data_IF_724398613450
#
_entry.id   IF_724398613450
#
_cell.length_a   1.000
_cell.length_b   1.000
_cell.length_c   1.000
_cell.angle_alpha   90.00
_cell.angle_beta   90.00
_cell.angle_gamma   90.00
#
_symmetry.space_group_name_H-M   'P 1'
#
loop_
_entity.id
_entity.type
_entity.pdbx_description
1 polymer ?
#
# COMPACT_ATOMS: atom_id res chain seq x y z
N UNK A 1 12.22 -15.09 17.96
CA UNK A 1 12.15 -14.60 16.65
C UNK A 1 12.93 -13.16 16.71
N UNK A 2 13.85 -12.87 16.01
CA UNK A 2 14.63 -11.28 16.01
C UNK A 2 13.15 -10.19 14.91
N UNK A 3 13.00 -9.34 15.42
CA UNK A 3 11.95 -8.10 14.96
C UNK A 3 12.91 -7.33 13.74
N UNK A 4 12.30 -6.71 12.66
CA UNK A 4 12.67 -5.87 11.31
C UNK A 4 11.46 -4.78 11.06
N UNK A 5 11.68 -4.06 11.21
CA UNK A 5 10.85 -2.99 10.41
C UNK A 5 11.03 -2.59 9.03
N UNK A 6 9.93 -2.52 8.57
CA UNK A 6 10.01 -2.14 6.62
C UNK A 6 9.47 -0.93 6.59
N UNK A 7 9.51 0.12 5.78
CA UNK A 7 8.90 1.37 5.56
C UNK A 7 8.35 1.46 4.49
N UNK A 8 8.15 -0.07 3.78
CA UNK A 8 7.01 -0.15 2.96
C UNK A 8 7.69 -1.93 2.52
N UNK A 9 6.26 -2.58 1.42
CA UNK A 9 6.77 -3.16 0.45
C UNK A 9 8.77 -3.81 0.14
N UNK A 10 8.98 -4.94 0.50
CA UNK A 10 10.08 -5.15 0.52
C UNK A 10 10.02 -6.90 -0.26
N UNK A 11 11.55 -7.72 -0.72
CA UNK A 11 11.24 -8.75 -0.67
C UNK A 11 11.10 -9.50 0.61
N UNK A 12 10.49 -9.65 1.27
CA UNK A 12 9.92 -10.13 2.51
C UNK A 12 9.99 -11.69 2.87
N UNK A 13 9.76 -12.29 1.72
CA UNK A 13 10.12 -13.74 1.13
C UNK A 13 11.58 -13.83 2.21
N UNK A 14 12.63 -13.24 1.43
CA UNK A 14 14.01 -13.06 1.63
C UNK A 14 13.96 -13.03 3.79
N UNK A 15 13.39 -11.90 4.12
CA UNK A 15 13.27 -11.51 5.28
C UNK A 15 13.06 -12.50 6.53
N UNK A 16 12.03 -13.48 6.44
CA UNK A 16 11.30 -14.49 6.19
C UNK A 16 11.81 -15.67 6.05
N UNK A 17 12.57 -16.02 5.14
CA UNK A 17 13.62 -17.19 4.95
C UNK A 17 14.64 -16.72 6.04
N UNK A 18 14.61 -15.60 6.17
CA UNK A 18 16.19 -15.36 7.36
C UNK A 18 15.71 -15.47 8.82
N UNK A 19 14.53 -16.18 8.50
CA UNK A 19 14.19 -16.31 10.32
C UNK A 19 13.53 -14.72 10.92
N UNK A 20 13.15 -13.75 11.12
CA UNK A 20 12.84 -12.49 10.70
C UNK A 20 11.24 -12.20 10.97
N UNK A 21 10.81 -11.89 12.25
CA UNK A 21 9.29 -11.38 12.30
C UNK A 21 9.29 -10.14 11.76
N UNK A 22 8.67 -10.29 10.70
CA UNK A 22 8.37 -8.71 9.93
C UNK A 22 7.19 -7.49 10.05
N UNK A 23 7.73 -6.56 10.56
CA UNK A 23 6.83 -5.57 10.40
C UNK A 23 6.57 -4.27 9.87
N UNK A 24 5.55 -3.62 9.52
CA UNK A 24 5.53 -2.45 8.37
C UNK A 24 5.09 -1.65 9.12
N UNK A 25 6.24 -0.25 8.87
CA UNK A 25 6.11 0.72 9.81
C UNK A 25 4.66 1.33 9.66
N UNK A 26 4.13 1.33 8.99
CA UNK A 26 3.28 2.26 8.17
C UNK A 26 2.04 1.59 8.97
N UNK A 27 1.65 -0.09 8.73
CA UNK A 27 0.99 -0.48 9.15
C UNK A 27 0.65 -0.09 10.77
N UNK A 28 2.08 -0.22 11.49
CA UNK A 28 1.91 -0.13 12.96
C UNK A 28 1.80 1.47 13.45
N UNK A 29 1.88 2.78 12.39
CA UNK A 29 2.24 4.04 12.60
C UNK A 29 0.50 3.99 12.70
N UNK A 30 -0.47 3.77 11.73
CA UNK A 30 -1.60 4.23 11.34
C UNK A 30 -2.75 3.61 11.64
N UNK A 31 -2.27 2.26 12.34
CA UNK A 31 -3.82 1.40 12.89
C UNK A 31 -3.57 1.37 14.52
N UNK A 32 -2.80 2.02 15.34
CA UNK A 32 -2.49 2.92 16.31
C UNK A 32 -3.23 3.45 17.20
N UNK A 33 -4.26 3.70 17.97
CA UNK A 33 -5.39 4.02 18.66
C UNK A 33 -5.04 5.57 19.05
N UNK A 34 -4.01 5.54 19.00
CA UNK A 34 -3.00 6.91 19.57
C UNK A 34 -1.98 6.91 18.52
N UNK A 35 -2.77 7.19 17.06
CA UNK A 35 -1.17 7.81 16.14
C UNK A 35 -0.72 9.02 16.13
N UNK A 36 -0.84 9.71 16.79
CA UNK A 36 -0.49 11.33 16.86
C UNK A 36 0.44 11.05 17.65
N UNK A 37 0.63 10.38 18.80
CA UNK A 37 1.81 10.65 19.39
C UNK A 37 2.91 10.32 18.46
N UNK A 38 2.67 9.31 17.56
CA UNK A 38 4.07 9.00 16.78
C UNK A 38 4.49 10.39 16.07
N UNK A 39 3.69 10.79 15.41
CA UNK A 39 4.06 12.32 14.94
C UNK A 39 4.61 13.35 16.02
N UNK A 40 4.54 13.18 16.84
CA UNK A 40 4.96 14.04 17.94
C UNK A 40 6.00 13.87 18.43
N UNK A 41 6.27 12.62 18.71
CA UNK A 41 7.57 12.48 18.89
C UNK A 41 8.54 12.51 17.78
N UNK A 42 8.56 12.86 16.73
CA UNK A 42 9.00 12.95 15.15
C UNK A 42 9.37 15.10 15.47
N UNK A 43 8.18 15.10 15.66
CA UNK A 43 8.60 16.96 15.57
C UNK A 43 8.89 17.27 16.68
N UNK A 44 9.00 16.79 18.25
CA UNK A 44 9.52 16.83 19.30
C UNK A 44 11.45 16.98 19.07
N UNK A 45 11.57 15.69 18.15
CA UNK A 45 12.97 15.62 18.19
C UNK A 45 13.51 16.22 17.04
N UNK A 46 12.86 17.19 16.70
CA UNK A 46 12.90 18.24 15.56
C UNK A 46 12.77 18.02 13.71
N UNK A 47 11.65 17.28 13.88
CA UNK A 47 11.36 17.04 11.98
C UNK A 47 10.52 18.53 11.96
N UNK A 48 10.36 18.62 10.95
CA UNK A 48 9.66 19.91 10.43
C UNK A 48 8.30 19.82 10.38
N UNK A 49 7.84 20.84 10.56
CA UNK A 49 5.92 20.76 10.11
C UNK A 49 6.00 20.51 8.91
N UNK A 50 6.82 20.98 8.13
CA UNK A 50 6.47 20.68 6.57
C UNK A 50 7.58 19.47 5.86
N UNK A 51 7.33 18.30 6.72
CA UNK A 51 7.59 17.22 6.61
C UNK A 51 6.20 16.03 6.49
N UNK A 52 6.46 15.02 5.64
CA UNK A 52 5.14 13.94 5.18
C UNK A 52 5.08 13.47 6.80
N UNK A 53 3.97 13.33 6.88
CA UNK A 53 3.50 12.60 8.15
C UNK A 53 3.52 10.79 8.33
N UNK A 54 3.69 10.29 7.11
CA UNK A 54 4.14 9.22 7.37
C UNK A 54 5.78 9.14 7.37
N UNK A 55 6.15 9.73 7.09
CA UNK A 55 7.78 9.87 7.66
C UNK A 55 8.06 9.75 9.19
N UNK A 56 7.46 10.61 9.63
CA UNK A 56 6.87 11.07 11.18
C UNK A 56 6.60 10.20 11.96
N UNK A 57 5.60 9.29 11.44
CA UNK A 57 4.88 8.16 11.78
C UNK A 57 5.58 6.91 11.96
N UNK A 58 6.51 6.84 10.99
CA UNK A 58 7.89 5.50 10.70
C UNK A 58 8.43 6.04 11.79
N UNK A 59 9.46 6.83 11.76
CA UNK A 59 10.36 7.24 13.00
C UNK A 59 9.58 6.93 14.27
N UNK A 60 8.60 7.67 14.78
CA UNK A 60 7.85 7.57 16.04
C UNK A 60 7.30 6.54 16.60
N UNK A 61 6.98 5.38 15.67
CA UNK A 61 6.85 4.38 15.47
C UNK A 61 8.08 3.38 16.17
N UNK A 62 9.60 3.22 15.03
CA UNK A 62 10.47 3.07 15.21
C UNK A 62 11.24 3.13 16.57
N UNK A 63 11.06 4.28 17.61
CA UNK A 63 11.42 4.30 18.41
C UNK A 63 10.58 3.81 19.47
N UNK A 64 9.07 4.44 20.19
CA UNK A 64 8.11 4.40 20.21
C UNK A 64 8.43 2.40 20.89
N UNK A 65 8.09 1.61 19.43
CA UNK A 65 8.61 0.47 20.03
C UNK A 65 9.49 -0.40 20.10
N UNK A 66 10.47 0.67 20.15
CA UNK A 66 11.66 -0.34 20.30
C UNK A 66 12.21 -1.28 19.02
N UNK A 67 11.73 -0.67 18.19
CA UNK A 67 12.18 -1.73 16.78
C UNK A 67 13.73 -1.33 16.48
N UNK A 68 15.00 -1.94 16.45
CA UNK A 68 16.01 -2.12 16.73
C UNK A 68 16.80 -2.61 14.77
N UNK A 69 16.01 -2.44 14.20
CA UNK A 69 16.27 -3.24 12.60
C UNK A 69 14.97 -2.74 12.04
N UNK A 70 15.83 -1.93 10.97
CA UNK A 70 15.30 -1.52 10.01
C UNK A 70 15.13 -1.35 8.44
N UNK A 71 14.51 -1.91 7.76
CA UNK A 71 15.04 -1.77 6.11
C UNK A 71 14.13 -0.35 5.50
N UNK A 72 15.01 0.23 4.95
CA UNK A 72 14.41 1.54 4.88
C UNK A 72 14.61 1.70 2.85
N UNK A 73 13.73 1.83 2.21
CA UNK A 73 13.71 1.55 1.03
C UNK A 73 13.93 3.14 0.45
N UNK A 74 15.23 3.11 -0.18
CA UNK A 74 15.78 4.31 -0.48
C UNK A 74 15.13 4.67 -2.14
N UNK A 75 14.58 4.15 -2.84
CA UNK A 75 14.79 4.01 -4.41
C UNK A 75 12.75 2.94 -4.44
N UNK A 76 11.96 3.88 -5.37
CA UNK A 76 10.71 2.96 -5.72
C UNK A 76 10.21 3.14 -4.21
N UNK A 77 9.91 4.04 -3.62
CA UNK A 77 8.72 4.52 -2.66
C UNK A 77 8.67 6.03 -2.66
N UNK A 78 9.45 6.41 -1.46
CA UNK A 78 9.51 7.82 -0.67
C UNK A 78 11.02 8.25 -0.90
N UNK A 79 11.02 9.66 -1.50
CA UNK A 79 12.09 10.17 -1.62
C UNK A 79 12.67 10.82 -0.17
N UNK A 80 12.03 10.61 0.82
CA UNK A 80 12.43 11.36 2.22
C UNK A 80 12.65 10.18 2.76
N UNK A 81 13.06 9.11 2.39
CA UNK A 81 13.29 7.85 2.95
C UNK A 81 14.41 7.47 3.47
N UNK A 82 15.81 8.89 2.34
CA UNK A 82 16.99 8.82 2.66
C UNK A 82 17.59 9.78 3.91
N UNK A 83 16.53 10.65 3.95
CA UNK A 83 16.95 11.31 5.49
C UNK A 83 16.54 11.06 6.60
N UNK A 84 15.05 9.86 6.79
CA UNK A 84 15.26 9.33 7.74
C UNK A 84 15.69 8.19 8.10
N UNK A 85 16.62 7.21 7.00
CA UNK A 85 17.47 5.99 8.04
C UNK A 85 18.48 6.98 8.00
N UNK A 86 19.01 8.12 7.91
CA UNK A 86 20.75 9.30 8.51
C UNK A 86 19.96 9.17 10.05
N UNK A 87 18.65 9.78 10.43
CA UNK A 87 18.10 10.16 11.15
C UNK A 87 18.25 8.88 12.28
N UNK A 88 17.46 7.97 11.66
CA UNK A 88 17.45 6.54 12.40
C UNK A 88 19.14 5.84 13.10
N UNK A 89 20.11 5.96 11.89
CA UNK A 89 21.49 5.62 12.30
C UNK A 89 22.01 6.43 13.37
N UNK A 90 21.45 7.60 13.54
CA UNK A 90 22.05 8.20 14.44
C UNK A 90 21.33 8.27 16.22
N UNK A 91 20.04 6.94 16.04
CA UNK A 91 19.63 7.38 17.59
C UNK A 91 19.95 5.50 17.44
N UNK A 92 20.77 4.88 17.14
CA UNK A 92 21.52 3.73 17.20
C UNK A 92 20.68 3.09 16.72
N UNK A 93 19.44 3.01 15.68
CA UNK A 93 18.80 1.67 15.31
C UNK A 93 20.00 1.18 14.29
N UNK A 94 19.84 -0.07 13.72
CA UNK A 94 20.22 -1.13 12.55
C UNK A 94 19.92 -0.70 11.00
N UNK A 95 20.32 0.24 10.37
CA UNK A 95 19.24 0.23 9.05
C UNK A 95 19.97 -0.51 8.09
N UNK A 96 19.24 -1.26 7.22
CA UNK A 96 19.87 -1.58 5.91
C UNK A 96 18.89 -0.94 4.79
N UNK A 97 19.50 -0.41 3.89
CA UNK A 97 18.85 0.61 2.65
C UNK A 97 19.00 -0.82 1.84
N UNK A 98 17.35 -0.49 1.20
CA UNK A 98 17.10 -1.22 -0.23
C UNK A 98 16.57 0.25 -1.55
N UNK A 99 16.77 -0.61 -2.55
CA UNK A 99 16.57 -0.25 -3.82
C UNK A 99 16.07 -0.85 -4.69
N UNK A 100 15.03 -0.53 -5.51
CA UNK A 100 14.37 -0.76 -6.13
C UNK A 100 15.49 -0.34 -7.30
N UNK A 101 15.29 -0.82 -8.96
CA UNK A 101 16.43 -0.45 -9.64
C UNK A 101 15.47 -0.05 -10.63
N UNK A 102 15.91 1.36 -10.84
CA UNK A 102 15.22 2.01 -11.89
C UNK A 102 15.20 1.88 -12.97
N UNK A 103 15.87 0.80 -13.72
CA UNK A 103 15.99 0.51 -15.18
C UNK A 103 14.38 -0.28 -15.14
N UNK A 104 14.35 -1.04 -14.38
CA UNK A 104 13.14 -1.84 -14.31
C UNK A 104 13.43 -3.24 -15.33
N UNK A 105 14.94 -3.15 -15.39
CA UNK A 105 15.24 -4.65 -16.31
C UNK A 105 15.25 -5.75 -15.23
N UNK A 106 14.66 -7.15 -15.97
CA UNK A 106 14.62 -7.91 -15.04
C UNK A 106 16.22 -8.56 -14.68
N UNK A 107 17.49 -8.20 -14.62
CA UNK A 107 18.50 -8.60 -15.00
C UNK A 107 19.35 -7.72 -13.41
N UNK A 108 18.47 -6.38 -13.51
CA UNK A 108 18.78 -5.59 -12.50
C UNK A 108 18.24 -6.14 -11.14
N UNK A 109 16.37 -6.28 -11.38
CA UNK A 109 15.78 -6.81 -10.09
C UNK A 109 16.41 -7.99 -9.96
N UNK A 110 16.90 -9.12 -10.93
CA UNK A 110 17.74 -10.29 -10.04
C UNK A 110 18.91 -9.97 -9.59
N UNK A 111 19.66 -9.12 -9.61
CA UNK A 111 20.62 -8.74 -9.26
C UNK A 111 20.83 -8.37 -7.77
N UNK A 112 19.78 -7.45 -7.67
CA UNK A 112 19.26 -6.59 -6.50
C UNK A 112 18.54 -7.32 -5.24
N UNK A 113 17.68 -7.88 -5.95
CA UNK A 113 17.57 -9.41 -5.05
C UNK A 113 18.63 -10.34 -4.42
N UNK A 114 18.95 -10.59 -5.20
CA UNK A 114 20.28 -11.80 -5.32
C UNK A 114 21.34 -11.32 -3.89
N UNK A 115 21.64 -9.68 -4.32
CA UNK A 115 22.55 -8.92 -3.72
C UNK A 115 21.30 -8.49 -1.81
N UNK A 116 20.04 -9.18 -1.66
CA UNK A 116 19.21 -9.30 -0.58
C UNK A 116 19.47 -9.97 -0.12
N UNK A 117 19.47 -11.21 -0.54
CA UNK A 117 19.66 -12.14 -0.14
C UNK A 117 21.10 -12.95 0.54
N UNK A 118 22.09 -12.43 0.14
CA UNK A 118 23.64 -12.22 0.29
C UNK A 118 23.25 -11.66 1.80
N UNK A 119 23.06 -10.47 1.31
CA UNK A 119 23.02 -9.56 2.86
C UNK A 119 22.50 -10.64 4.06
N UNK A 120 21.00 -11.17 3.98
CA UNK A 120 20.68 -11.77 5.10
C UNK A 120 21.06 -13.17 5.37
N UNK A 121 22.01 -13.70 3.95
CA UNK A 121 22.71 -15.12 4.08
C UNK A 121 21.55 -16.40 4.02
N UNK A 122 20.59 -16.16 3.08
CA UNK A 122 19.98 -16.97 2.82
C UNK A 122 19.75 -17.42 1.16
N UNK A 123 19.57 -18.71 1.18
CA UNK A 123 19.72 -19.43 0.21
C UNK A 123 18.44 -19.18 -1.13
N UNK A 124 18.09 -19.11 -2.32
CA UNK A 124 17.07 -18.15 -3.30
C UNK A 124 15.92 -20.25 -3.16
N UNK A 125 16.09 -20.95 -2.83
CA UNK A 125 15.75 -22.32 -2.80
C UNK A 125 14.80 -21.85 -1.41
N UNK A 126 15.05 -21.57 -0.52
CA UNK A 126 14.24 -21.02 0.58
C UNK A 126 13.53 -20.02 0.25
N UNK A 127 13.71 -19.08 -0.17
CA UNK A 127 12.95 -18.19 -0.05
C UNK A 127 12.00 -18.33 -1.61
N UNK A 128 12.20 -19.36 -2.71
CA UNK A 128 10.99 -19.72 -2.94
C UNK A 128 10.26 -20.64 -2.42
N UNK A 129 10.41 -21.04 -1.53
CA UNK A 129 9.21 -21.85 -0.60
C UNK A 129 8.40 -21.12 0.22
N UNK A 130 9.22 -19.91 0.63
CA UNK A 130 8.45 -18.93 1.39
C UNK A 130 7.48 -18.20 0.23
N UNK A 131 8.06 -17.98 -0.91
CA UNK A 131 7.38 -16.99 -2.02
C UNK A 131 5.95 -18.14 -2.09
N UNK A 132 6.40 -19.18 -2.34
CA UNK A 132 5.34 -20.07 -2.82
C UNK A 132 3.92 -20.11 -1.26
N UNK A 133 4.66 -20.74 -0.19
CA UNK A 133 3.75 -20.12 1.07
C UNK A 133 2.94 -19.25 1.20
N UNK A 134 3.39 -18.06 0.72
CA UNK A 134 2.79 -16.68 0.93
C UNK A 134 2.14 -16.91 -0.67
N UNK A 135 1.67 -17.15 -1.53
CA UNK A 135 1.47 -17.22 -2.56
C UNK A 135 -0.23 -17.81 -2.27
N UNK A 136 -0.62 -18.66 -1.56
CA UNK A 136 -1.74 -19.43 -1.06
C UNK A 136 -2.40 -18.45 -0.26
N UNK A 137 -1.48 -17.73 0.53
CA UNK A 137 -2.57 -16.41 1.29
C UNK A 137 -2.88 -15.18 -0.10
N UNK A 138 -2.35 -14.98 -0.70
CA UNK A 138 -2.72 -13.97 -2.05
C UNK A 138 -3.70 -14.12 -2.49
N UNK A 139 -3.56 -15.45 -3.07
CA UNK A 139 -4.66 -16.03 -3.46
C UNK A 139 -6.06 -15.47 -2.93
N UNK A 140 -6.35 -16.02 -1.15
CA UNK A 140 -7.44 -15.32 -0.60
C UNK A 140 -7.95 -13.70 -0.64
N UNK A 141 -6.88 -13.38 -0.46
CA UNK A 141 -6.65 -10.92 -0.82
C UNK A 141 -7.22 -11.25 -2.41
N UNK A 142 -7.00 -11.58 -2.94
CA UNK A 142 -7.51 -11.46 -4.54
C UNK A 142 -8.33 -12.22 -4.99
N UNK A 143 -9.07 -13.21 -4.02
CA UNK A 143 -10.45 -13.69 -3.55
C UNK A 143 -11.40 -12.57 -3.02
N UNK A 144 -10.81 -11.90 -1.87
CA UNK A 144 -11.46 -10.70 -1.80
C UNK A 144 -11.70 -9.95 -2.05
N UNK A 145 -10.65 -9.00 -3.37
CA UNK A 145 -11.05 -8.71 -3.97
C UNK A 145 -11.73 -8.63 -5.14
N UNK A 146 -11.86 -9.68 -5.71
CA UNK A 146 -12.84 -10.21 -6.78
C UNK A 146 -14.69 -10.18 -6.21
N UNK A 147 -14.54 -10.23 -4.72
CA UNK A 147 -15.66 -10.57 -4.29
C UNK A 147 -16.23 -9.17 -3.73
N UNK A 148 -14.87 -7.70 -4.16
CA UNK A 148 -15.54 -6.20 -4.03
C UNK A 148 -15.80 -5.62 -5.10
N UNK A 149 -15.43 -6.04 -6.35
CA UNK A 149 -15.66 -5.52 -7.68
C UNK A 149 -16.95 -6.15 -8.63
N UNK A 150 -16.37 -7.27 -8.45
CA UNK A 150 -17.55 -8.43 -8.89
C UNK A 150 -18.50 -9.00 -8.30
N UNK A 151 -18.64 -9.40 -7.16
CA UNK A 151 -19.93 -9.47 -6.12
C UNK A 151 -20.57 -8.93 -5.72
N UNK A 152 -19.87 -7.48 -5.52
CA UNK A 152 -20.11 -6.75 -4.54
C UNK A 152 -20.60 -6.96 -2.69
N UNK A 153 -19.91 -7.73 -2.44
CA UNK A 153 -19.80 -8.48 -1.13
C UNK A 153 -19.11 -8.04 0.26
N UNK A 154 -18.06 -7.33 -0.62
CA UNK A 154 -17.12 -6.55 0.19
C UNK A 154 -16.88 -5.18 0.27
N UNK A 155 -16.61 -3.79 1.09
CA UNK A 155 -16.40 -2.46 1.31
C UNK A 155 -14.89 -2.13 1.07
N UNK A 156 -15.15 -1.21 0.35
CA UNK A 156 -13.83 -0.51 -0.58
C UNK A 156 -13.00 -0.91 1.00
N UNK A 157 -13.25 -0.62 2.43
CA UNK A 157 -12.28 -0.32 3.25
C UNK A 157 -12.02 -1.68 3.46
N UNK A 158 -13.16 -2.52 3.59
CA UNK A 158 -12.17 -3.88 4.03
C UNK A 158 -11.26 -4.56 3.05
N UNK A 159 -11.49 -4.26 1.78
CA UNK A 159 -10.87 -4.73 0.78
C UNK A 159 -9.30 -3.62 0.62
N UNK A 160 -9.10 -2.61 0.84
CA UNK A 160 -7.99 -1.73 1.19
C UNK A 160 -7.41 -2.46 2.66
N UNK A 161 -8.02 -2.85 3.54
CA UNK A 161 -7.24 -3.28 4.51
C UNK A 161 -6.88 -4.04 4.44
N UNK A 162 -7.54 -5.23 4.00
CA UNK A 162 -6.59 -6.70 3.65
C UNK A 162 -5.77 -6.69 2.86
N UNK A 163 -5.55 -5.74 1.92
CA UNK A 163 -4.91 -5.86 0.71
C UNK A 163 -3.34 -5.09 1.24
N UNK A 164 -3.04 -3.93 2.12
CA UNK A 164 -2.14 -3.32 2.68
C UNK A 164 -1.43 -4.31 3.95
N UNK A 165 -2.59 -5.10 4.51
CA UNK A 165 -1.93 -6.32 5.38
C UNK A 165 -0.98 -7.43 4.82
N UNK A 166 -0.73 -7.67 3.57
CA UNK A 166 -0.10 -8.40 3.37
C UNK A 166 1.41 -7.54 2.87
N UNK A 167 1.91 -6.62 3.24
CA UNK A 167 3.14 -5.56 3.08
C UNK A 167 3.81 -6.54 4.43
N UNK A 168 3.40 -7.16 5.77
CA UNK A 168 4.31 -7.87 6.63
C UNK A 168 3.32 -9.39 6.78
N UNK A 169 2.38 -9.13 6.33
CA UNK A 169 1.48 -10.54 7.20
C UNK A 169 1.08 -10.12 8.21
N UNK A 170 0.79 -9.19 9.00
CA UNK A 170 0.65 -8.33 10.22
C UNK A 170 1.63 -8.88 11.39
N UNK A 171 2.82 -9.58 10.83
CA UNK A 171 3.84 -9.86 11.53
C UNK A 171 3.84 -11.57 12.06
N UNK A 172 2.68 -12.57 11.46
CA UNK A 172 2.65 -13.62 11.89
C UNK A 172 1.66 -14.58 10.75
N UNK A 173 2.21 -15.06 9.98
CA UNK A 173 2.12 -15.35 8.53
C UNK A 173 0.58 -16.40 8.43
N UNK A 174 0.68 -17.24 10.29
CA UNK A 174 -0.29 -18.70 10.15
C UNK A 174 -1.41 -17.97 11.04
N UNK A 175 -1.55 -16.47 11.41
CA UNK A 175 -1.96 -16.44 12.34
C UNK A 175 -2.95 -15.65 11.39
N UNK A 176 -2.60 -14.33 10.50
CA UNK A 176 -3.16 -13.54 9.54
C UNK A 176 -3.63 -14.86 8.46
N UNK A 177 -3.05 -15.28 7.97
CA UNK A 177 -3.99 -16.88 7.08
C UNK A 177 -5.02 -17.26 7.38
N UNK A 178 -5.25 -17.36 9.17
CA UNK A 178 -6.37 -18.38 9.58
C UNK A 178 -7.27 -16.92 9.93
N UNK A 179 -7.02 -15.56 10.18
CA UNK A 179 -7.81 -14.55 9.71
C UNK A 179 -8.70 -14.39 8.90
N UNK A 180 -7.90 -14.20 8.00
CA UNK A 180 -8.15 -13.74 6.29
C UNK A 180 -9.07 -15.27 5.76
N UNK A 181 -8.94 -16.19 6.08
CA UNK A 181 -9.63 -17.51 5.88
C UNK A 181 -11.22 -17.13 6.45
N UNK A 182 -11.05 -16.87 7.99
CA UNK A 182 -12.43 -16.77 8.68
C UNK A 182 -13.43 -15.47 7.83
N UNK A 183 -12.48 -14.37 7.84
CA UNK A 183 -12.89 -13.29 7.06
C UNK A 183 -13.48 -13.98 5.94
N UNK A 184 -12.67 -14.35 4.74
CA UNK A 184 -13.46 -14.47 3.47
C UNK A 184 -14.66 -15.59 3.33
N UNK A 185 -14.73 -16.44 4.89
CA UNK A 185 -16.10 -17.33 4.67
C UNK A 185 -16.98 -16.36 5.30
N UNK A 186 -17.24 -15.24 6.12
CA UNK A 186 -18.09 -14.26 6.55
C UNK A 186 -18.36 -13.35 5.30
N UNK A 187 -17.23 -12.67 5.18
CA UNK A 187 -17.97 -11.91 3.28
C UNK A 187 -18.57 -13.01 2.29
N UNK A 188 -18.34 -14.09 1.81
CA UNK A 188 -19.08 -14.72 1.05
C UNK A 188 -20.55 -14.90 1.38
N UNK A 189 -21.05 -15.15 2.63
CA UNK A 189 -22.26 -15.41 2.71
C UNK A 189 -23.25 -14.17 2.78
N UNK A 190 -22.41 -12.57 2.68
CA UNK A 190 -23.03 -11.26 2.92
C UNK A 190 -23.84 -11.12 1.28
N UNK A 191 -25.00 -10.80 1.78
CA UNK A 191 -25.67 -10.44 0.64
C UNK A 191 -25.05 -9.21 -0.09
N UNK A 192 -24.95 -9.36 -1.40
CA UNK A 192 -24.67 -8.46 -2.55
C UNK A 192 -24.87 -6.79 -1.93
N UNK A 193 -24.15 -5.40 -2.13
CA UNK A 193 -24.39 -4.52 -2.29
C UNK A 193 -24.03 -3.35 -3.41
N UNK A 194 -24.79 -3.30 -4.19
CA UNK A 194 -24.80 -2.68 -5.57
C UNK A 194 -25.10 -1.17 -5.23
N UNK A 195 -23.99 -0.20 -5.56
CA UNK A 195 -23.86 0.88 -5.66
C UNK A 195 -24.11 1.38 -7.17
N UNK A 196 -24.32 2.41 -7.73
CA UNK A 196 -24.13 3.25 -9.15
C UNK A 196 -23.20 3.84 -9.43
N UNK A 197 -22.56 4.33 -8.45
CA UNK A 197 -20.83 5.03 -9.16
C UNK A 197 -19.98 4.19 -8.51
N UNK A 198 -19.28 3.38 -9.61
CA UNK A 198 -17.90 2.57 -9.25
C UNK A 198 -16.41 3.68 -9.23
N UNK A 199 -15.76 3.50 -7.98
CA UNK A 199 -14.80 4.24 -7.89
C UNK A 199 -13.48 3.48 -7.88
N UNK A 200 -12.60 4.04 -8.53
CA UNK A 200 -11.30 3.93 -8.01
C UNK A 200 -10.15 4.63 -7.30
N UNK A 201 -9.39 4.06 -6.36
CA UNK A 201 -8.52 5.06 -5.45
C UNK A 201 -7.54 4.54 -5.66
N UNK A 202 -6.35 5.72 -6.23
CA UNK A 202 -4.91 5.40 -6.67
C UNK A 202 -3.93 6.33 -5.82
N UNK A 203 -2.67 5.60 -5.68
CA UNK A 203 -2.19 6.53 -4.89
C UNK A 203 -1.65 5.59 -3.87
N UNK A 204 -1.06 6.41 -2.64
CA UNK A 204 -0.38 5.59 -1.44
C UNK A 204 -1.74 5.77 -0.65
N UNK A 205 -1.93 4.69 0.19
CA UNK A 205 -2.47 4.39 1.54
C UNK A 205 -3.23 5.66 2.20
N UNK A 206 -4.80 5.71 1.99
CA UNK A 206 -5.21 7.11 3.01
C UNK A 206 -4.92 7.12 4.55
N UNK A 207 -4.43 8.13 4.95
CA UNK A 207 -4.60 8.46 6.76
C UNK A 207 -6.05 8.63 6.51
N UNK A 208 -6.69 8.99 5.78
CA UNK A 208 -8.51 9.77 6.39
C UNK A 208 -9.10 8.17 5.70
N UNK A 209 -9.45 6.75 6.21
CA UNK A 209 -9.57 5.85 6.60
C UNK A 209 -11.23 5.80 6.47
N UNK A 210 -11.67 6.93 7.05
CA UNK A 210 -13.39 7.31 6.36
C UNK A 210 -13.71 7.95 5.13
N UNK A 211 -12.76 8.28 4.59
CA UNK A 211 -12.99 7.99 2.88
C UNK A 211 -13.75 7.14 2.70
N UNK A 212 -13.84 5.65 2.95
CA UNK A 212 -14.26 4.80 2.45
C UNK A 212 -15.70 5.12 2.59
N UNK A 213 -16.30 5.12 3.86
CA UNK A 213 -17.67 5.34 4.46
C UNK A 213 -18.45 6.62 3.91
N UNK A 214 -17.35 7.44 3.82
CA UNK A 214 -18.43 8.60 3.38
C UNK A 214 -18.87 8.39 1.57
N UNK A 215 -18.00 8.34 0.63
CA UNK A 215 -18.16 7.84 -0.84
C UNK A 215 -19.77 7.11 -0.94
N UNK A 216 -19.87 6.04 0.36
CA UNK A 216 -20.99 5.44 0.06
C UNK A 216 -22.29 6.05 0.68
N UNK A 217 -22.01 6.86 0.81
CA UNK A 217 -23.47 7.92 1.23
C UNK A 217 -24.00 7.99 0.41
N UNK A 218 -23.32 8.34 -0.92
CA UNK A 218 -23.77 9.14 -2.11
C UNK A 218 -23.98 7.59 -3.34
N UNK A 219 -24.13 6.64 -2.95
CA UNK A 219 -24.43 5.53 -3.91
C UNK A 219 -23.06 5.10 -4.54
N UNK A 220 -22.33 5.55 -4.05
CA UNK A 220 -20.65 5.00 -4.85
C UNK A 220 -20.00 4.41 -3.71
N UNK A 221 -19.33 3.61 -4.48
CA UNK A 221 -18.06 2.66 -4.18
C UNK A 221 -16.65 2.57 -4.23
N UNK A 222 -16.06 2.55 -3.92
CA UNK A 222 -14.38 2.51 -4.07
C UNK A 222 -14.44 0.90 -4.13
N UNK A 223 -13.96 0.44 -5.89
CA UNK A 223 -13.78 -1.11 -6.19
C UNK A 223 -12.77 -1.43 -6.38
N UNK A 224 -11.49 -0.54 -6.87
CA UNK A 224 -10.09 -0.95 -6.73
C UNK A 224 -8.95 0.07 -6.07
N UNK A 225 -8.14 -0.40 -5.10
CA UNK A 225 -7.30 0.28 -5.04
C UNK A 225 -6.19 0.17 -5.23
N UNK A 226 -5.49 0.79 -5.68
CA UNK A 226 -4.08 0.78 -6.84
C UNK A 226 -2.71 0.11 -5.61
N UNK A 227 -2.37 1.17 -5.15
CA UNK A 227 -1.03 0.99 -4.16
C UNK A 227 -1.22 -0.82 -3.65
N UNK A 228 -2.56 -0.18 -2.70
CA UNK A 228 -2.75 -1.32 -1.89
C UNK A 228 -2.49 -3.11 -2.66
N UNK A 229 -3.28 -2.93 -3.48
CA UNK A 229 -3.44 -4.35 -4.37
C UNK A 229 -2.41 -4.64 -4.56
N UNK A 230 -1.24 -3.61 -4.77
CA UNK A 230 0.60 -4.31 -5.20
C UNK A 230 0.76 -4.48 -4.17
N UNK A 231 0.62 -4.21 -3.34
CA UNK A 231 1.42 -5.40 -1.72
C UNK A 231 0.69 -6.85 -1.86
N UNK A 232 -0.28 -6.72 -2.11
CA UNK A 232 -0.99 -8.24 -1.93
C UNK A 232 -0.31 -8.83 -3.58
N UNK A 233 0.63 -8.65 -4.60
CA UNK A 233 1.18 -8.94 -5.64
C UNK A 233 -0.09 -9.74 -6.36
N UNK A 234 -0.58 -8.97 -7.05
CA UNK A 234 -2.46 -9.72 -7.40
C UNK A 234 -1.50 -10.76 -8.75
N UNK A 235 -0.82 -10.85 -9.16
CA UNK A 235 -0.32 -11.62 -10.31
C UNK A 235 0.52 -12.56 -9.99
N UNK A 236 1.09 -12.76 -8.37
CA UNK A 236 2.10 -13.78 -8.09
C UNK A 236 1.73 -15.23 -8.51
N UNK A 237 0.43 -15.48 -8.65
CA UNK A 237 0.27 -16.64 -9.55
C UNK A 237 1.30 -17.13 -10.96
N UNK A 238 1.16 -15.90 -12.11
CA UNK A 238 1.53 -16.35 -13.07
C UNK A 238 3.14 -15.68 -13.17
N UNK A 239 3.77 -15.68 -11.68
CA UNK A 239 5.51 -15.18 -11.53
C UNK A 239 6.09 -16.60 -11.54
N UNK A 240 6.80 -16.79 -12.62
CA UNK A 240 7.58 -18.34 -12.18
C UNK A 240 8.53 -18.22 -11.24
N UNK A 241 9.20 -17.09 -10.40
CA UNK A 241 9.83 -16.72 -9.42
C UNK A 241 9.67 -15.82 -8.73
N UNK A 242 10.59 -15.19 -8.09
CA UNK A 242 10.69 -14.01 -6.72
C UNK A 242 10.81 -13.07 -8.09
N UNK A 243 11.88 -13.12 -8.96
CA UNK A 243 12.48 -12.31 -9.73
C UNK A 243 11.37 -11.46 -10.66
N UNK A 244 10.61 -12.40 -11.25
CA UNK A 244 9.60 -11.84 -12.31
C UNK A 244 8.08 -11.39 -11.68
N UNK A 245 8.04 -11.98 -9.82
CA UNK A 245 7.20 -11.15 -8.93
C UNK A 245 7.32 -10.11 -8.85
N UNK A 246 8.54 -9.42 -8.27
CA UNK A 246 9.02 -7.93 -8.00
C UNK A 246 9.35 -7.15 -9.40
N UNK A 247 9.48 -7.62 -10.21
CA UNK A 247 9.49 -7.11 -11.61
C UNK A 247 7.75 -6.55 -12.37
N UNK A 248 7.38 -7.45 -11.78
CA UNK A 248 5.59 -7.23 -12.34
C UNK A 248 5.37 -6.22 -11.36
N UNK A 249 5.64 -6.29 -9.98
CA UNK A 249 5.26 -5.02 -8.73
C UNK A 249 5.46 -3.68 -9.65
N UNK A 250 3.98 -2.94 -9.68
CA UNK A 250 4.41 -1.92 -10.58
C UNK A 250 4.69 -0.53 -9.67
N UNK A 251 4.44 -0.91 -8.16
CA UNK A 251 4.39 0.34 -7.31
C UNK A 251 5.79 1.03 -7.51
N UNK A 252 7.24 0.39 -7.46
CA UNK A 252 8.48 1.11 -7.25
C UNK A 252 9.03 1.78 -8.68
N UNK A 253 8.39 1.19 -9.97
CA UNK A 253 8.72 1.77 -10.90
C UNK A 253 7.84 2.92 -11.89
N UNK A 254 8.32 3.14 -12.84
CA UNK A 254 7.69 4.54 -13.37
C UNK A 254 6.06 4.69 -13.66
N UNK A 255 5.99 5.93 -13.90
CA UNK A 255 4.13 5.90 -13.84
C UNK A 255 3.82 5.80 -14.86
N UNK A 256 4.11 5.56 -16.15
CA UNK A 256 3.88 4.87 -17.50
C UNK A 256 3.33 3.26 -17.04
N UNK A 257 4.43 2.24 -16.46
CA UNK A 257 4.55 1.16 -16.16
C UNK A 257 3.24 1.35 -15.15
N UNK A 258 3.39 1.90 -14.23
CA UNK A 258 1.83 2.16 -13.23
C UNK A 258 0.08 2.51 -14.35
N UNK A 259 0.78 3.55 -14.66
CA UNK A 259 -0.09 3.67 -16.24
C UNK A 259 -1.47 2.88 -16.83
N UNK A 260 -0.32 1.97 -17.31
CA UNK A 260 -0.68 1.15 -18.12
C UNK A 260 -1.45 -0.06 -17.44
N UNK A 261 -1.33 -0.20 -16.47
CA UNK A 261 -1.79 -1.24 -15.34
C UNK A 261 -2.94 -0.55 -14.63
N UNK A 262 -3.30 0.39 -14.42
CA UNK A 262 -4.58 1.42 -13.98
C UNK A 262 -5.37 1.40 -15.10
N UNK A 263 -5.02 1.51 -16.51
CA UNK A 263 -5.81 1.96 -17.64
C UNK A 263 -6.61 0.34 -17.58
N UNK A 264 -5.74 -1.07 -17.98
CA UNK A 264 -6.54 -2.40 -17.73
C UNK A 264 -7.27 -2.17 -16.32
N UNK A 265 -7.06 -2.13 -15.15
CA UNK A 265 -8.10 -2.19 -14.37
C UNK A 265 -8.94 -1.29 -14.30
N UNK A 266 -9.36 0.09 -14.62
CA UNK A 266 -10.27 0.56 -14.83
C UNK A 266 -11.39 0.33 -16.01
N UNK A 267 -11.00 -0.55 -17.40
CA UNK A 267 -11.53 -1.34 -18.07
C UNK A 267 -12.01 -2.22 -17.51
N UNK A 268 -11.53 -3.17 -17.58
CA UNK A 268 -11.88 -4.72 -16.42
C UNK A 268 -12.88 -4.34 -15.44
N UNK A 269 -12.58 -3.36 -14.33
CA UNK A 269 -13.98 -3.00 -13.53
C UNK A 269 -14.92 -2.06 -13.67
N UNK A 270 -14.63 -1.82 -15.08
CA UNK A 270 -15.95 -0.26 -15.40
C UNK A 270 -15.95 0.67 -14.23
N UNK A 271 -14.64 1.08 -14.26
CA UNK A 271 -14.32 2.07 -13.15
C UNK A 271 -14.82 3.73 -14.15
N UNK A 272 -15.86 4.20 -12.69
CA UNK A 272 -16.70 5.82 -13.45
C UNK A 272 -15.75 6.96 -13.33
N UNK A 273 -15.03 6.77 -12.15
CA UNK A 273 -14.08 7.74 -11.58
C UNK A 273 -13.05 7.53 -10.99
N UNK A 274 -11.78 8.28 -10.72
CA UNK A 274 -10.88 8.00 -9.96
C UNK A 274 -10.69 9.24 -8.88
N UNK A 275 -10.33 8.78 -7.54
CA UNK A 275 -9.91 9.43 -6.83
C UNK A 275 -8.43 9.19 -6.62
N UNK A 276 -7.27 10.21 -6.98
CA UNK A 276 -6.48 9.88 -6.40
C UNK A 276 -6.12 10.72 -5.37
N UNK A 277 -5.59 9.94 -4.46
CA UNK A 277 -4.65 10.37 -2.82
C UNK A 277 -3.72 10.71 -2.88
N UNK A 278 -3.14 12.04 -2.68
CA UNK A 278 -1.90 12.31 -2.22
C UNK A 278 -1.30 12.68 -1.18
N UNK A 279 -0.29 12.38 -0.72
CA UNK A 279 0.38 12.84 0.73
C UNK A 279 1.01 14.47 1.00
N UNK A 280 0.73 15.10 1.74
CA UNK A 280 1.16 16.68 1.57
C UNK A 280 3.03 15.95 1.67
N UNK A 281 3.71 17.18 1.40
CA UNK A 281 5.24 16.84 0.98
C UNK A 281 5.84 15.32 0.42
N UNK A 282 4.42 14.79 -0.79
CA UNK A 282 4.87 13.76 -0.90
C UNK A 282 5.32 14.17 -2.74
N UNK A 283 6.56 13.43 -3.57
CA UNK A 283 6.79 14.10 -4.79
C UNK A 283 5.91 13.71 -5.47
N UNK A 284 5.36 11.99 -5.37
CA UNK A 284 3.51 11.92 -6.33
C UNK A 284 2.73 13.02 -6.27
N UNK A 285 2.76 13.79 -5.68
CA UNK A 285 1.89 14.81 -6.21
C UNK A 285 1.78 15.66 -6.86
N UNK A 286 3.53 15.42 -8.15
CA UNK A 286 3.46 16.17 -9.10
C UNK A 286 3.55 15.22 -10.28
N UNK A 287 3.04 13.95 -9.77
CA UNK A 287 2.37 12.83 -10.99
C UNK A 287 1.00 13.04 -11.45
N UNK A 288 0.30 13.96 -10.50
CA UNK A 288 -0.85 14.30 -10.56
C UNK A 288 -1.26 14.92 -12.22
N UNK A 289 -0.06 15.29 -12.28
CA UNK A 289 -0.17 16.34 -13.56
C UNK A 289 -0.23 15.05 -15.10
N UNK A 290 0.11 13.84 -14.59
CA UNK A 290 0.85 13.11 -15.74
C UNK A 290 -0.78 11.83 -15.81
N UNK A 291 -1.02 11.59 -14.50
CA UNK A 291 -2.55 10.75 -14.55
C UNK A 291 -3.79 11.68 -14.90
N UNK A 292 -3.95 13.77 -14.65
CA UNK A 292 -4.89 13.94 -15.30
C UNK A 292 -4.65 14.00 -16.79
N UNK A 293 -3.97 13.47 -17.24
CA UNK A 293 -3.73 14.07 -19.11
C UNK A 293 -3.97 12.59 -19.72
N UNK A 294 -3.63 11.77 -18.53
CA UNK A 294 -3.60 10.08 -19.35
C UNK A 294 -4.14 9.59 -18.81
N UNK A 295 -5.25 9.62 -18.18
CA UNK A 295 -6.97 9.15 -17.89
C UNK A 295 -8.00 9.75 -18.46
N UNK A 296 -8.43 8.82 -19.64
CA UNK A 296 -9.66 9.15 -19.92
C UNK A 296 -11.17 8.91 -19.01
N UNK A 297 -11.25 9.40 -17.78
CA UNK A 297 -12.38 9.35 -17.09
C UNK A 297 -11.99 10.05 -15.77
N UNK A 298 -12.96 10.95 -15.45
CA UNK A 298 -13.11 11.57 -14.34
C UNK A 298 -12.00 11.54 -13.69
N UNK A 299 -11.20 12.56 -12.70
CA UNK A 299 -10.40 12.43 -11.94
C UNK A 299 -10.23 13.56 -11.15
N UNK A 300 -10.97 12.93 -9.39
CA UNK A 300 -10.95 14.19 -8.55
C UNK A 300 -8.87 13.52 -7.68
N UNK A 301 -8.42 14.83 -7.51
CA UNK A 301 -7.51 14.93 -6.79
C UNK A 301 -7.34 15.33 -5.59
N UNK A 302 -7.33 15.22 -4.17
CA UNK A 302 -7.06 14.74 -2.95
C UNK A 302 -5.84 14.75 -2.25
N UNK A 303 -5.64 15.85 -1.08
CA UNK A 303 -4.48 15.66 -0.54
C UNK A 303 -4.62 15.47 0.84
N UNK A 304 -4.08 14.28 1.39
CA UNK A 304 -4.00 14.45 2.98
C UNK A 304 -2.70 15.07 3.54
N UNK A 305 -3.41 15.28 4.70
CA UNK A 305 -2.00 15.45 5.71
C UNK A 305 -1.72 14.68 6.99
N UNK A 306 -1.91 15.10 8.44
CA UNK A 306 -1.83 14.68 9.15
C UNK A 306 -2.91 14.17 10.02
N UNK A 307 -3.90 14.39 9.16
CA UNK A 307 -5.56 14.10 10.30
C UNK A 307 -5.95 12.20 9.73
N UNK A 308 -6.57 11.91 10.62
CA UNK A 308 -6.92 10.69 9.94
C UNK A 308 -8.42 10.79 9.57
N UNK A 309 -8.89 11.49 9.42
CA UNK A 309 -10.35 11.92 8.75
C UNK A 309 -10.70 12.98 7.74
N UNK A 310 -11.21 12.73 7.17
CA UNK A 310 -11.72 13.68 6.18
C UNK A 310 -12.02 15.06 6.77
N UNK A 311 -11.41 16.47 6.21
CA UNK A 311 -11.67 17.55 6.72
C UNK A 311 -13.02 18.50 5.92
N UNK A 312 -13.81 19.12 6.13
CA UNK A 312 -14.57 19.61 5.39
C UNK A 312 -14.79 19.93 3.80
N UNK A 313 -13.70 20.72 4.35
CA UNK A 313 -13.23 20.97 2.23
C UNK A 313 -12.97 19.77 1.79
N UNK A 314 -12.70 18.89 1.98
CA UNK A 314 -12.29 17.77 1.28
C UNK A 314 -13.28 16.95 0.44
N UNK A 315 -14.05 17.01 1.99
CA UNK A 315 -15.88 16.13 2.02
C UNK A 315 -16.34 16.97 0.48
N UNK A 316 -16.60 18.15 0.77
CA UNK A 316 -17.30 18.66 0.01
C UNK A 316 -16.92 18.93 -1.49
N UNK A 317 -15.55 18.53 -1.64
CA UNK A 317 -14.95 18.39 -2.94
C UNK A 317 -15.25 16.80 -3.64
N UNK A 318 -15.02 15.67 -2.48
CA UNK A 318 -15.80 14.66 -3.15
C UNK A 318 -16.96 14.71 -3.49
N UNK A 319 -18.16 15.23 -2.63
CA UNK A 319 -19.39 15.08 -3.01
C UNK A 319 -20.15 15.54 -3.86
N UNK A 320 -18.95 17.04 -4.61
CA UNK A 320 -19.30 17.68 -6.00
C UNK A 320 -18.66 16.52 -6.66
N UNK A 321 -17.68 15.76 -6.75
CA UNK A 321 -17.43 15.25 -7.41
C UNK A 321 -18.21 13.95 -8.22
N UNK A 322 -18.76 13.06 -6.83
CA UNK A 322 -19.83 12.11 -6.86
C UNK A 322 -20.93 12.50 -7.60
N UNK A 323 -21.37 13.97 -7.32
CA UNK A 323 -22.58 14.69 -7.94
C UNK A 323 -22.36 14.63 -9.76
N UNK A 324 -21.46 15.27 -10.35
CA UNK A 324 -21.25 15.19 -11.54
C UNK A 324 -20.64 13.51 -12.18
N UNK A 325 -20.18 12.87 -11.59
CA UNK A 325 -20.08 11.44 -11.90
C UNK A 325 -21.32 10.73 -12.33
N UNK A 326 -22.31 10.82 -11.18
CA UNK A 326 -23.76 10.21 -11.11
C UNK A 326 -24.65 10.89 -12.54
N UNK A 327 -24.30 12.26 -12.11
CA UNK A 327 -25.19 13.07 -14.11
C UNK A 327 -24.65 12.59 -15.23
N UNK A 328 -23.26 12.28 -15.22
CA UNK A 328 -22.49 12.05 -16.04
C UNK A 328 -23.11 10.51 -16.96
N UNK A 329 -23.57 9.56 -15.97
CA UNK A 329 -24.26 8.04 -16.28
C UNK A 329 -25.68 8.20 -16.20
N UNK A 330 -26.28 9.40 -16.01
CA UNK A 330 -27.87 9.26 -16.02
C UNK A 330 -28.29 8.78 -15.14
N UNK A 331 -27.42 8.68 -13.75
CA UNK A 331 -28.63 7.88 -12.58
C UNK A 331 -28.70 9.05 -11.83
#
# INVERSE_FOLDING_TARGET
>A
MKTIGITTTVPIEVLLAAGYRVIDLNNLFITSEDYWKYIEIAERDGFPKSSCAWIKGIYGAVLENKITEVIGVIEGDCSNTKALIEVLKQNGIKVYPFAYPHSHSLIDVKKTIKNFMDLFGVSETKVESIRKRLNDIRKIAKRIDELTYIEGKVNGFENHLYQVSLSDFNGDIDEFEEMLLKKLHEMEKRSPVKRKVRLGYIGVPPMTGDLYEFVEKFDSHIIYNEVQREFAFPRAEKAKDIYEQYYDYTYPYDINFRLEKIKEEIKKRKIDGIIHYTQAFCYRAIEDIIIKKELDIPVLNIEGDKLNHLDARTKFRIEAFLDMISDLKGC
#
